data_IF_888513841411
#
_entry.id   IF_888513841411
#
_cell.length_a   1.000
_cell.length_b   1.000
_cell.length_c   1.000
_cell.angle_alpha   90.00
_cell.angle_beta   90.00
_cell.angle_gamma   90.00
#
_symmetry.space_group_name_H-M   'P 1'
#
loop_
_entity.id
_entity.type
_entity.pdbx_description
1 polymer ?
#
# COMPACT_ATOMS: atom_id res chain seq x y z
N UNK A 1 2.35 44.19 -19.57
CA UNK A 1 3.26 43.22 -19.84
C UNK A 1 2.87 41.55 -19.12
N UNK A 2 1.66 40.32 -20.17
CA UNK A 2 1.30 39.44 -19.55
C UNK A 2 2.83 38.85 -18.54
N UNK A 3 3.09 38.60 -17.29
CA UNK A 3 4.15 37.21 -16.94
C UNK A 3 4.24 36.05 -17.15
N UNK A 4 4.21 35.04 -17.67
CA UNK A 4 4.07 33.63 -17.74
C UNK A 4 4.17 33.06 -16.40
N UNK A 5 3.61 32.18 -15.53
CA UNK A 5 3.76 31.50 -14.22
C UNK A 5 3.92 30.06 -14.51
N UNK A 6 5.02 29.68 -14.33
CA UNK A 6 5.70 28.12 -14.40
C UNK A 6 4.56 27.60 -12.96
N UNK A 7 3.27 26.89 -13.54
CA UNK A 7 3.01 25.99 -12.64
C UNK A 7 3.08 25.01 -11.49
N UNK A 8 3.75 23.73 -12.75
CA UNK A 8 4.16 22.12 -12.04
C UNK A 8 5.20 22.27 -13.08
N UNK A 9 6.49 21.62 -13.05
CA UNK A 9 7.25 20.61 -13.29
C UNK A 9 7.35 19.25 -13.05
N UNK A 10 7.12 18.61 -14.67
CA UNK A 10 6.93 17.01 -14.83
C UNK A 10 8.23 16.51 -14.93
N UNK A 11 9.05 15.44 -13.94
CA UNK A 11 10.27 14.93 -14.30
C UNK A 11 9.98 14.04 -14.39
N UNK A 12 11.10 13.15 -15.33
CA UNK A 12 11.59 11.87 -15.33
C UNK A 12 12.66 11.25 -14.40
N UNK A 13 12.63 10.30 -13.96
CA UNK A 13 14.04 10.10 -12.57
C UNK A 13 14.69 8.38 -13.44
N UNK A 14 15.81 8.87 -14.05
CA UNK A 14 16.46 7.58 -14.37
C UNK A 14 16.85 6.82 -13.00
N UNK A 15 16.96 5.21 -13.11
CA UNK A 15 16.99 4.59 -13.89
C UNK A 15 15.45 4.18 -14.96
N UNK A 16 15.05 3.94 -14.02
CA UNK A 16 13.40 3.67 -13.91
C UNK A 16 12.57 4.01 -14.68
N UNK A 17 12.67 5.65 -14.87
CA UNK A 17 11.79 6.76 -15.81
C UNK A 17 10.34 7.20 -14.69
N UNK A 18 10.44 7.16 -13.43
CA UNK A 18 9.57 7.45 -12.82
C UNK A 18 9.45 8.35 -12.55
N UNK A 19 7.98 8.97 -12.61
CA UNK A 19 7.53 10.39 -12.93
C UNK A 19 7.68 11.07 -11.82
N UNK A 20 8.02 12.60 -11.46
CA UNK A 20 8.09 12.91 -10.16
C UNK A 20 7.42 14.80 -10.47
N UNK A 21 6.96 14.74 -10.03
CA UNK A 21 6.22 16.45 -9.83
C UNK A 21 7.03 17.22 -9.26
N UNK A 22 7.12 18.31 -9.23
CA UNK A 22 8.01 19.40 -8.77
C UNK A 22 7.46 20.70 -8.90
N UNK A 23 6.90 20.94 -7.40
CA UNK A 23 5.77 21.89 -7.49
C UNK A 23 6.67 23.43 -5.87
N UNK A 24 7.05 24.57 -6.21
CA UNK A 24 7.70 25.27 -5.49
C UNK A 24 8.79 24.46 -4.89
N UNK A 25 10.02 23.82 -6.15
CA UNK A 25 11.16 23.21 -5.37
C UNK A 25 10.61 22.12 -4.60
N UNK A 26 9.31 21.74 -4.47
CA UNK A 26 9.65 20.08 -3.44
C UNK A 26 9.15 19.47 -4.87
N UNK A 27 9.79 17.81 -4.17
CA UNK A 27 9.19 17.01 -5.31
C UNK A 27 8.70 15.71 -4.74
N UNK A 28 7.54 15.52 -5.32
CA UNK A 28 6.30 14.62 -5.17
C UNK A 28 6.14 13.53 -6.13
N UNK A 29 5.98 12.23 -5.30
CA UNK A 29 6.26 10.88 -6.49
C UNK A 29 4.78 10.64 -6.42
N UNK A 30 4.05 10.92 -5.16
CA UNK A 30 2.76 10.85 -4.72
C UNK A 30 1.51 12.08 -5.18
N UNK A 31 0.35 12.04 -5.07
CA UNK A 31 -0.23 13.40 -4.60
C UNK A 31 -0.93 12.79 -3.04
N UNK A 32 -0.71 11.65 -2.69
CA UNK A 32 -0.59 11.45 -1.02
C UNK A 32 0.35 12.42 -0.22
N UNK A 33 1.53 12.51 -0.60
CA UNK A 33 2.95 13.08 -0.29
C UNK A 33 2.71 14.94 0.48
N UNK A 34 1.57 15.51 -0.76
CA UNK A 34 1.51 16.88 -0.67
C UNK A 34 0.47 16.81 1.44
N UNK A 35 1.60 17.08 1.83
CA UNK A 35 0.98 17.15 2.79
C UNK A 35 -0.48 18.37 2.69
N UNK A 36 -0.18 19.86 2.33
CA UNK A 36 -0.91 20.96 2.19
C UNK A 36 -1.99 21.63 1.45
N UNK A 37 -3.20 21.23 1.96
CA UNK A 37 -4.72 21.55 1.17
C UNK A 37 -4.67 22.16 -0.18
N UNK A 38 -3.99 22.82 0.44
CA UNK A 38 -3.83 24.02 -0.44
C UNK A 38 -3.35 23.94 -1.95
N UNK A 39 -1.86 23.38 -1.93
CA UNK A 39 -1.03 22.58 -2.70
C UNK A 39 -1.44 21.51 -3.39
N UNK A 40 -2.21 20.66 -2.81
CA UNK A 40 -2.98 19.78 -3.12
C UNK A 40 -4.13 20.24 -4.67
N UNK A 41 -4.73 20.89 -4.31
CA UNK A 41 -6.06 21.45 -5.06
C UNK A 41 -5.30 22.18 -6.31
N UNK A 42 -4.34 22.97 -5.94
CA UNK A 42 -3.74 23.47 -7.04
C UNK A 42 -3.17 22.60 -8.19
N UNK A 43 -2.36 21.01 -7.55
CA UNK A 43 -1.74 20.29 -8.25
C UNK A 43 -2.75 19.73 -9.11
N UNK A 44 -4.00 19.29 -8.37
CA UNK A 44 -4.89 18.99 -8.97
C UNK A 44 -5.84 19.11 -10.12
N UNK A 45 -6.13 20.96 -9.91
CA UNK A 45 -6.75 21.33 -10.99
C UNK A 45 -5.86 21.45 -11.99
N UNK A 46 -4.39 21.90 -11.73
CA UNK A 46 -3.48 21.65 -13.05
C UNK A 46 -3.59 20.44 -14.04
N UNK A 47 -3.70 19.98 -13.20
CA UNK A 47 -3.22 18.38 -13.77
C UNK A 47 -4.98 18.31 -14.61
N UNK A 48 -6.16 18.73 -14.22
CA UNK A 48 -7.70 19.03 -14.65
C UNK A 48 -7.40 20.03 -15.60
N UNK A 49 -6.68 20.93 -15.69
CA UNK A 49 -6.36 21.75 -16.97
C UNK A 49 -5.55 20.67 -18.20
N UNK A 50 -4.17 20.29 -17.26
CA UNK A 50 -3.58 19.49 -18.78
C UNK A 50 -4.39 18.36 -19.30
N UNK A 51 -5.37 17.50 -18.71
CA UNK A 51 -6.51 16.79 -18.99
C UNK A 51 -7.32 17.55 -20.68
N UNK A 52 -8.12 19.01 -20.24
CA UNK A 52 -8.77 19.59 -20.86
C UNK A 52 -8.24 20.23 -21.60
N UNK A 53 -6.96 20.52 -22.05
CA UNK A 53 -6.01 20.96 -22.36
C UNK A 53 -5.65 19.78 -23.86
N UNK A 54 -5.25 18.32 -23.36
CA UNK A 54 -5.45 16.92 -24.51
C UNK A 54 -6.54 16.77 -24.93
N UNK A 55 -7.43 17.72 -25.10
CA UNK A 55 -8.95 17.04 -25.59
C UNK A 55 -10.01 15.94 -24.73
N UNK A 56 -10.16 16.03 -23.33
CA UNK A 56 -10.61 15.80 -22.14
C UNK A 56 -10.16 14.12 -21.97
N UNK A 57 -10.25 13.36 -20.95
CA UNK A 57 -9.82 11.98 -20.41
C UNK A 57 -10.12 11.11 -21.45
N UNK A 58 -11.16 11.07 -21.99
CA UNK A 58 -11.41 10.07 -23.36
C UNK A 58 -10.22 10.13 -24.17
N UNK A 59 -9.91 11.01 -25.05
CA UNK A 59 -8.77 11.50 -25.89
C UNK A 59 -7.61 11.02 -25.73
N UNK A 60 -7.29 10.86 -24.16
CA UNK A 60 -6.18 10.22 -23.66
C UNK A 60 -6.30 8.25 -23.41
N UNK A 61 -7.62 7.98 -23.68
CA UNK A 61 -7.74 6.42 -23.58
C UNK A 61 -7.66 5.72 -25.15
N UNK A 62 -8.33 6.66 -26.10
CA UNK A 62 -8.68 6.71 -27.45
C UNK A 62 -6.99 6.34 -27.74
N UNK A 63 -6.00 7.27 -27.86
CA UNK A 63 -4.81 7.53 -27.65
C UNK A 63 -3.78 5.99 -27.21
N UNK A 64 -4.75 5.66 -25.91
CA UNK A 64 -3.68 4.35 -25.19
C UNK A 64 -2.80 4.75 -24.04
N UNK A 65 -2.60 6.19 -24.09
CA UNK A 65 -2.03 6.52 -22.97
C UNK A 65 -2.33 6.78 -21.68
N UNK A 66 -3.57 6.22 -21.43
CA UNK A 66 -4.69 6.12 -20.45
C UNK A 66 -5.72 5.28 -19.85
N UNK A 67 -5.32 4.21 -18.91
CA UNK A 67 -6.59 3.27 -18.53
C UNK A 67 -7.80 4.22 -18.89
N UNK A 68 -8.88 3.18 -19.36
CA UNK A 68 -10.08 3.47 -19.64
C UNK A 68 -10.83 3.32 -17.92
N UNK A 69 -11.76 4.95 -17.73
CA UNK A 69 -12.01 5.05 -16.19
C UNK A 69 -13.30 3.77 -16.35
N UNK A 70 -12.97 2.66 -15.65
CA UNK A 70 -14.39 1.62 -15.48
C UNK A 70 -14.82 2.36 -14.37
N UNK A 71 -15.98 3.07 -14.40
CA UNK A 71 -16.86 3.78 -13.29
C UNK A 71 -17.47 2.30 -12.88
N UNK A 72 -16.84 2.73 -11.30
CA UNK A 72 -17.63 1.40 -10.38
C UNK A 72 -18.85 1.77 -10.26
N UNK A 73 -19.28 1.35 -10.63
CA UNK A 73 -21.33 1.39 -10.88
C UNK A 73 -21.08 1.57 -9.33
N UNK A 74 -22.00 2.73 -8.79
CA UNK A 74 -22.93 2.65 -7.94
C UNK A 74 -24.02 1.21 -7.88
N UNK A 75 -23.66 0.07 -6.91
CA UNK A 75 -24.26 -0.96 -6.83
C UNK A 75 -24.86 0.06 -5.27
N UNK A 76 -25.85 0.85 -5.41
CA UNK A 76 -27.02 0.92 -4.34
C UNK A 76 -28.28 -0.42 -3.87
N UNK A 77 -27.51 -1.08 -3.61
CA UNK A 77 -28.24 -2.65 -3.53
C UNK A 77 -27.48 -3.16 -2.38
N UNK A 78 -26.50 -2.62 -1.53
CA UNK A 78 -26.27 -3.32 -0.45
C UNK A 78 -26.25 -2.34 1.27
N UNK A 79 -27.19 -1.49 0.74
CA UNK A 79 -27.68 -0.48 1.86
C UNK A 79 -28.55 -0.90 2.75
N UNK A 80 -29.28 -2.06 2.83
CA UNK A 80 -30.07 -2.97 3.49
C UNK A 80 -29.67 -3.35 4.35
N UNK A 81 -28.60 -4.70 3.79
CA UNK A 81 -28.16 -5.39 4.72
C UNK A 81 -27.03 -4.71 5.77
N UNK A 82 -26.42 -3.72 5.52
CA UNK A 82 -25.63 -3.16 6.53
C UNK A 82 -26.54 -2.63 7.69
N UNK A 83 -27.34 -1.85 7.25
CA UNK A 83 -28.11 -1.04 8.65
C UNK A 83 -28.36 -2.27 9.60
N UNK A 84 -28.98 -3.20 9.36
CA UNK A 84 -29.50 -4.55 10.32
C UNK A 84 -28.12 -4.65 11.30
N UNK A 85 -26.95 -4.70 10.60
CA UNK A 85 -25.95 -5.15 11.48
C UNK A 85 -25.18 -4.19 12.05
N UNK A 86 -25.31 -2.88 11.71
CA UNK A 86 -25.31 -1.70 12.42
C UNK A 86 -26.25 -1.84 13.87
N UNK A 87 -27.39 -1.61 13.62
CA UNK A 87 -28.14 -1.67 14.50
C UNK A 87 -28.13 -2.46 15.70
N UNK A 88 -27.91 -4.02 15.28
CA UNK A 88 -27.31 -5.01 16.16
C UNK A 88 -25.96 -5.33 16.62
N UNK A 89 -25.28 -3.97 16.00
CA UNK A 89 -23.68 -3.36 17.04
C UNK A 89 -24.19 -2.32 18.03
N UNK A 90 -24.86 -1.79 17.67
CA UNK A 90 -25.37 -0.64 18.55
C UNK A 90 -26.04 -1.14 19.55
N UNK A 91 -26.53 -2.33 19.65
CA UNK A 91 -27.84 -2.62 20.59
C UNK A 91 -26.64 -3.65 21.98
N UNK A 92 -25.79 -4.29 20.63
CA UNK A 92 -24.59 -5.06 22.02
C UNK A 92 -23.82 -3.86 22.65
N UNK A 93 -23.37 -2.56 22.48
CA UNK A 93 -22.64 -1.65 23.08
C UNK A 93 -23.21 -1.18 23.65
N UNK A 94 -24.64 -0.62 24.10
CA UNK A 94 -25.47 -0.33 25.10
C UNK A 94 -25.40 -1.52 25.74
N UNK A 95 -26.01 -2.87 25.67
CA UNK A 95 -25.71 -3.96 26.85
C UNK A 95 -24.71 -3.85 27.67
N UNK A 96 -23.31 -3.82 27.03
CA UNK A 96 -21.99 -4.02 27.39
C UNK A 96 -21.56 -3.09 28.51
N UNK A 97 -22.16 -1.40 28.31
CA UNK A 97 -22.14 -0.11 29.32
C UNK A 97 -22.85 -0.53 30.04
N UNK A 98 -24.06 -1.09 30.45
CA UNK A 98 -24.92 -1.53 31.73
C UNK A 98 -24.66 -2.39 32.55
N UNK A 99 -24.07 -3.71 31.97
CA UNK A 99 -23.30 -4.65 32.29
C UNK A 99 -22.12 -3.90 33.49
N UNK A 100 -20.87 -2.93 33.22
CA UNK A 100 -19.97 -1.92 33.32
C UNK A 100 -20.39 -0.91 34.51
N UNK A 101 -21.50 -0.80 34.69
CA UNK A 101 -21.55 0.21 35.80
C UNK A 101 -22.01 -0.47 37.17
N UNK A 102 -22.15 -1.68 37.37
CA UNK A 102 -22.66 -2.26 38.29
C UNK A 102 -21.65 -2.93 39.84
N UNK A 103 -20.17 -3.38 39.16
CA UNK A 103 -19.01 -4.05 40.06
C UNK A 103 -17.84 -2.50 39.90
N UNK A 104 -18.24 -1.45 41.01
CA UNK A 104 -17.36 -0.61 41.51
C UNK A 104 -17.36 -1.18 43.08
N UNK A 105 -16.33 -1.71 43.37
CA UNK A 105 -15.84 -1.81 44.85
C UNK A 105 -14.46 -2.97 44.90
N UNK A 106 -13.13 -1.64 45.26
CA UNK A 106 -12.07 -2.07 45.97
C UNK A 106 -11.22 -3.29 46.10
N UNK A 107 -9.70 -3.15 46.82
CA UNK A 107 -8.89 -2.19 46.95
C UNK A 107 -7.80 -1.78 46.09
N UNK A 108 -6.84 -1.09 46.03
CA UNK A 108 -5.38 -1.01 46.24
C UNK A 108 -4.61 -2.22 46.67
N UNK A 109 -3.55 -2.19 46.41
CA UNK A 109 -1.75 -2.69 46.83
C UNK A 109 -1.73 -2.35 45.99
N UNK A 110 0.33 -1.71 46.70
CA UNK A 110 1.31 -1.97 45.79
C UNK A 110 2.08 -2.92 45.90
N UNK A 111 2.98 -3.10 44.64
CA UNK A 111 4.75 -2.86 45.43
C UNK A 111 5.09 -3.44 43.96
N UNK A 112 6.62 -3.21 43.84
CA UNK A 112 7.62 -2.81 42.52
C UNK A 112 7.75 -3.71 41.77
N UNK A 113 8.60 -3.03 40.67
CA UNK A 113 9.63 -2.79 39.98
C UNK A 113 10.17 -4.60 39.29
N UNK A 114 10.24 -4.68 38.32
CA UNK A 114 11.01 -4.91 37.14
C UNK A 114 11.36 -3.91 36.01
N UNK A 115 12.28 -3.42 36.21
CA UNK A 115 13.78 -3.05 34.97
C UNK A 115 13.98 -4.49 34.45
N UNK A 116 13.49 -4.58 32.83
CA UNK A 116 14.00 -5.69 32.16
C UNK A 116 13.96 -4.64 30.61
N UNK A 117 14.89 -4.12 29.94
CA UNK A 117 15.15 -4.57 28.77
C UNK A 117 13.98 -3.97 27.30
N UNK A 118 14.49 -2.88 26.72
CA UNK A 118 14.68 -2.37 25.49
C UNK A 118 14.08 -3.40 24.60
N UNK A 119 13.57 -3.61 23.60
CA UNK A 119 12.92 -3.85 22.29
C UNK A 119 12.31 -2.98 21.56
N UNK A 120 12.88 -1.86 21.16
CA UNK A 120 12.83 -1.13 19.89
C UNK A 120 12.25 -2.49 18.90
N UNK A 121 11.46 -1.65 17.53
CA UNK A 121 10.03 -0.73 17.19
C UNK A 121 9.07 -2.15 16.80
N UNK A 122 7.96 -1.63 17.00
CA UNK A 122 5.91 -1.62 16.33
C UNK A 122 6.97 -2.34 14.53
N UNK A 123 6.15 -3.63 14.76
CA UNK A 123 5.73 -4.38 13.66
C UNK A 123 4.94 -3.95 12.75
N UNK A 124 4.55 -2.50 12.64
CA UNK A 124 3.97 -2.30 11.01
C UNK A 124 4.22 -2.89 10.03
N UNK A 125 3.90 -4.03 9.67
CA UNK A 125 4.53 -5.27 8.76
C UNK A 125 4.65 -4.78 7.58
N UNK A 126 6.00 -5.18 7.14
CA UNK A 126 6.55 -4.56 5.87
C UNK A 126 5.61 -5.57 4.92
N UNK A 127 5.15 -4.82 3.75
CA UNK A 127 4.76 -6.05 2.88
C UNK A 127 5.73 -6.82 2.36
N UNK A 128 7.10 -6.94 2.16
CA UNK A 128 7.25 -7.54 1.50
C UNK A 128 7.97 -8.63 2.47
N UNK A 129 8.40 -8.60 3.70
CA UNK A 129 8.34 -9.50 4.73
C UNK A 129 7.36 -10.56 4.91
N UNK A 130 5.94 -10.24 4.49
CA UNK A 130 4.48 -10.83 4.76
C UNK A 130 4.76 -12.07 3.34
N UNK A 131 4.75 -11.47 2.04
CA UNK A 131 4.70 -12.34 0.79
C UNK A 131 6.41 -13.28 1.09
N UNK A 132 7.39 -13.04 1.69
CA UNK A 132 8.43 -13.90 2.05
C UNK A 132 7.66 -15.20 2.73
N UNK A 133 7.24 -14.29 4.14
CA UNK A 133 6.75 -15.41 4.88
C UNK A 133 5.13 -16.81 3.85
N UNK A 134 5.08 -16.23 2.97
CA UNK A 134 4.29 -16.53 2.39
C UNK A 134 5.16 -17.67 1.65
N UNK A 135 6.19 -17.09 0.58
CA UNK A 135 6.85 -17.88 -0.08
C UNK A 135 7.78 -19.06 0.98
N UNK A 136 7.99 -18.54 1.95
CA UNK A 136 8.69 -19.73 2.35
C UNK A 136 8.34 -21.22 2.97
N UNK A 137 6.98 -20.67 3.17
CA UNK A 137 5.99 -21.74 3.29
C UNK A 137 5.48 -22.50 2.12
N UNK A 138 6.24 -22.16 0.97
CA UNK A 138 5.92 -22.57 -0.24
C UNK A 138 7.32 -23.46 -0.48
N UNK A 139 8.40 -22.86 -0.61
CA UNK A 139 9.29 -23.35 -0.73
C UNK A 139 9.54 -24.81 0.25
N UNK A 140 9.55 -24.60 1.74
CA UNK A 140 9.32 -26.09 2.60
C UNK A 140 8.32 -26.87 2.33
N UNK A 141 6.87 -26.82 1.14
CA UNK A 141 5.96 -27.53 0.88
C UNK A 141 6.38 -28.05 -0.47
N UNK A 142 7.57 -27.63 -0.98
CA UNK A 142 8.05 -28.67 -2.32
C UNK A 142 9.36 -28.91 -2.05
N UNK A 143 9.98 -30.28 -1.79
CA UNK A 143 10.91 -31.04 -1.48
C UNK A 143 12.25 -30.56 -2.64
N UNK A 144 11.95 -30.15 -3.85
CA UNK A 144 13.14 -29.95 -4.94
C UNK A 144 13.59 -28.25 -4.44
N UNK A 145 12.92 -27.62 -3.77
CA UNK A 145 13.47 -26.41 -3.67
C UNK A 145 13.44 -26.36 -2.11
N UNK A 146 13.39 -26.74 -0.98
CA UNK A 146 14.09 -26.79 -0.05
C UNK A 146 15.73 -26.47 0.07
N UNK A 147 16.25 -27.22 -0.78
CA UNK A 147 17.93 -27.45 -1.19
C UNK A 147 18.43 -25.97 -1.53
N UNK A 148 17.27 -24.59 -1.64
CA UNK A 148 17.66 -23.46 -2.39
C UNK A 148 17.05 -22.60 -1.48
N UNK A 149 18.21 -21.59 -1.26
CA UNK A 149 18.19 -20.10 -0.51
C UNK A 149 16.89 -18.94 -1.19
N UNK A 150 16.04 -19.09 -1.12
CA UNK A 150 15.17 -18.22 -2.26
C UNK A 150 14.43 -17.31 -0.59
N UNK A 151 14.90 -15.89 -1.02
CA UNK A 151 14.21 -14.96 0.22
C UNK A 151 13.57 -13.72 -0.72
N UNK A 152 13.05 -13.40 0.06
CA UNK A 152 12.39 -11.12 -0.58
C UNK A 152 13.01 -10.28 0.15
N UNK A 153 13.70 -9.53 -0.03
CA UNK A 153 14.12 -8.55 0.54
C UNK A 153 14.08 -7.00 0.42
N UNK A 154 13.50 -5.79 1.12
CA UNK A 154 13.24 -4.90 0.77
C UNK A 154 15.01 -4.02 0.13
N UNK A 155 14.42 -3.74 -1.06
CA UNK A 155 15.79 -2.81 -1.38
C UNK A 155 15.65 -1.46 -0.54
N UNK A 156 17.16 -0.57 -0.34
CA UNK A 156 17.22 0.11 0.18
C UNK A 156 16.84 1.71 -0.32
N UNK A 157 17.01 1.63 -1.55
CA UNK A 157 16.32 2.69 -2.43
C UNK A 157 14.45 1.99 -2.57
N UNK A 158 13.58 1.73 -2.37
CA UNK A 158 12.44 1.32 -2.22
C UNK A 158 12.28 0.43 -3.23
N UNK A 159 11.81 -1.02 -2.94
CA UNK A 159 11.84 -1.76 -4.11
C UNK A 159 11.54 -3.63 -3.55
N UNK A 160 11.26 -4.25 -4.15
CA UNK A 160 11.06 -5.51 -3.97
C UNK A 160 12.74 -6.20 -4.71
N UNK A 161 13.35 -6.76 -3.77
CA UNK A 161 14.62 -7.79 -4.15
C UNK A 161 14.46 -9.32 -4.13
N UNK A 162 14.57 -9.60 -5.05
CA UNK A 162 14.44 -11.30 -5.27
C UNK A 162 15.92 -12.10 -4.97
N UNK A 163 16.44 -12.55 -3.39
CA UNK A 163 17.59 -13.09 -3.32
C UNK A 163 17.45 -14.86 -4.06
N UNK A 164 18.00 -15.44 -5.00
CA UNK A 164 17.99 -17.17 -5.47
C UNK A 164 19.77 -17.35 -5.15
N UNK A 165 19.42 -18.53 -4.34
CA UNK A 165 20.82 -19.28 -4.04
C UNK A 165 22.17 -17.69 -4.66
N UNK A 166 22.10 -16.85 -3.19
CA UNK A 166 22.78 -15.82 -3.47
C UNK A 166 22.73 -14.75 -4.72
N UNK A 167 21.98 -14.78 -6.10
CA UNK A 167 22.08 -13.70 -6.58
C UNK A 167 20.44 -12.83 -6.65
N UNK A 168 21.09 -11.54 -6.50
CA UNK A 168 19.98 -10.80 -6.59
C UNK A 168 19.27 -10.34 -8.08
N UNK A 169 18.21 -10.35 -7.86
CA UNK A 169 16.96 -10.00 -9.12
C UNK A 169 16.32 -9.27 -8.68
N UNK A 170 15.78 -8.34 -9.24
CA UNK A 170 14.63 -7.55 -9.11
C UNK A 170 12.93 -7.69 -9.62
N UNK A 171 13.24 -8.86 -10.80
CA UNK A 171 11.59 -9.13 -10.82
C UNK A 171 12.10 -10.63 -11.29
N UNK A 172 10.77 -11.44 -11.15
CA UNK A 172 10.75 -12.53 -10.96
C UNK A 172 10.99 -13.08 -12.26
N UNK A 173 10.78 -12.67 -13.48
CA UNK A 173 11.13 -12.75 -14.97
C UNK A 173 12.65 -13.01 -15.76
N UNK A 174 13.26 -12.37 -14.49
CA UNK A 174 14.90 -12.32 -14.35
C UNK A 174 15.43 -13.72 -14.13
N UNK A 175 14.87 -14.22 -13.00
CA UNK A 175 14.95 -15.71 -12.33
C UNK A 175 14.99 -16.98 -13.70
N UNK A 176 16.37 -17.64 -13.78
CA UNK A 176 16.26 -18.74 -14.82
C UNK A 176 15.44 -19.83 -14.57
N UNK A 177 15.15 -20.13 -13.26
CA UNK A 177 13.81 -21.36 -13.31
C UNK A 177 12.94 -20.57 -13.20
N UNK A 178 12.27 -21.34 -13.71
CA UNK A 178 10.97 -21.41 -14.02
C UNK A 178 9.60 -21.25 -13.05
N UNK A 179 9.81 -22.76 -12.28
CA UNK A 179 9.36 -22.99 -11.01
C UNK A 179 9.80 -21.88 -9.65
N UNK A 180 10.61 -21.69 -9.71
CA UNK A 180 10.78 -20.17 -8.49
C UNK A 180 9.75 -18.87 -9.14
N UNK A 181 9.89 -18.96 -10.59
CA UNK A 181 9.50 -17.34 -10.85
C UNK A 181 7.97 -18.05 -10.43
N UNK A 182 6.73 -19.25 -10.96
CA UNK A 182 5.73 -19.66 -10.32
C UNK A 182 5.43 -19.33 -9.17
N UNK A 183 6.32 -19.81 -8.36
CA UNK A 183 6.24 -19.59 -7.36
C UNK A 183 6.31 -17.86 -5.78
N UNK A 184 6.81 -17.47 -6.55
CA UNK A 184 7.01 -16.37 -6.71
C UNK A 184 5.81 -15.37 -7.17
N UNK A 185 5.44 -15.63 -7.62
CA UNK A 185 3.97 -15.34 -8.31
C UNK A 185 3.08 -15.36 -7.45
N UNK A 186 3.36 -16.76 -6.99
CA UNK A 186 2.02 -17.15 -6.69
C UNK A 186 1.98 -16.71 -4.89
N UNK A 187 2.93 -16.77 -4.66
CA UNK A 187 2.76 -15.96 -3.23
C UNK A 187 2.87 -14.77 -3.32
N UNK A 188 3.07 -13.92 -3.94
CA UNK A 188 2.39 -12.13 -4.16
C UNK A 188 0.70 -12.52 -4.33
N UNK A 189 0.23 -13.25 -5.25
CA UNK A 189 -1.21 -13.31 -5.38
C UNK A 189 -1.80 -13.59 -4.20
N UNK A 190 -1.33 -14.43 -3.16
CA UNK A 190 -1.87 -15.11 -1.84
C UNK A 190 -2.04 -13.70 -1.35
N UNK A 191 -0.71 -12.98 -1.07
CA UNK A 191 -0.56 -11.82 -0.15
C UNK A 191 -1.52 -10.47 -0.80
N UNK A 192 -2.01 -10.69 -2.26
CA UNK A 192 -2.94 -9.47 -2.55
C UNK A 192 -4.30 -9.98 -2.52
N UNK A 193 -4.67 -11.31 -2.38
CA UNK A 193 -6.28 -11.86 -1.69
C UNK A 193 -6.57 -12.27 -0.48
N UNK A 194 -5.47 -12.01 0.33
CA UNK A 194 -5.55 -11.90 1.89
C UNK A 194 -6.23 -10.68 2.53
#
# INVERSE_FOLDING_TARGET
MKSEVEVMRVLRVPPLGKLVVEFRGKRYEKLSEVGEENVKRLLITAVGELIAFSGGYQSLVDEGVAPPVTQRGSQSAEGEAISEKQAKFLASLEASRDATAAEKKRPSMMLPGINRVSSVPSSALNPVEQIDRILQRYVEADPELSDRSIHLVQHPAGGLQIDVDGKRYQRPSEIEDTRVQLLIKKAIKEWESG
#
